data_IF_368843365708
#
_entry.id   IF_368843365708
#
_cell.length_a   1.000
_cell.length_b   1.000
_cell.length_c   1.000
_cell.angle_alpha   90.00
_cell.angle_beta   90.00
_cell.angle_gamma   90.00
#
_symmetry.space_group_name_H-M   'P 1'
#
loop_
_entity.id
_entity.type
_entity.pdbx_description
1 polymer ?
#
# COMPACT_ATOMS: atom_id res chain seq x y z
N UNK A 1 5.32 -1.67 5.20
CA UNK A 1 4.43 -2.15 4.00
C UNK A 1 5.54 -2.14 2.77
N UNK A 2 5.64 -3.09 2.02
CA UNK A 2 6.56 -3.00 0.53
C UNK A 2 5.45 -3.09 -0.27
N UNK A 3 5.78 -2.15 -1.26
CA UNK A 3 4.87 -2.37 -2.34
C UNK A 3 6.18 -2.14 -3.76
N UNK A 4 5.61 -2.80 -4.99
CA UNK A 4 6.42 -3.20 -5.68
C UNK A 4 5.38 -3.33 -7.93
N UNK A 5 5.89 -1.89 -8.02
CA UNK A 5 4.88 -1.79 -9.46
C UNK A 5 5.69 -2.95 -10.36
N UNK A 6 5.03 -3.45 -11.60
CA UNK A 6 5.49 -4.63 -12.33
C UNK A 6 6.62 -4.14 -13.27
N UNK A 7 6.75 -2.81 -13.10
CA UNK A 7 7.91 -2.03 -14.48
C UNK A 7 8.52 -1.23 -13.73
N UNK A 8 9.68 -1.06 -13.74
CA UNK A 8 10.40 -0.16 -13.36
C UNK A 8 10.53 1.78 -14.22
N UNK A 9 10.22 1.32 -15.33
CA UNK A 9 9.59 2.34 -16.28
C UNK A 9 8.49 3.30 -16.18
N UNK A 10 6.97 2.71 -15.37
CA UNK A 10 6.33 3.38 -14.99
C UNK A 10 6.38 3.64 -13.52
N UNK A 11 5.83 5.37 -13.20
CA UNK A 11 6.35 5.17 -12.04
C UNK A 11 4.89 5.46 -11.10
N UNK A 12 5.12 5.19 -10.14
CA UNK A 12 4.15 5.05 -9.22
C UNK A 12 3.60 6.75 -8.91
N UNK A 13 2.43 7.00 -8.96
CA UNK A 13 1.81 8.31 -9.18
C UNK A 13 0.84 8.82 -7.67
N UNK A 14 0.27 7.80 -6.90
CA UNK A 14 -0.09 8.00 -5.31
C UNK A 14 -0.08 6.39 -4.74
N UNK A 15 -0.06 7.09 -3.72
CA UNK A 15 -0.08 5.58 -2.70
C UNK A 15 -1.42 6.36 -1.41
N UNK A 16 -2.38 5.62 -1.31
CA UNK A 16 -3.24 5.37 -0.77
C UNK A 16 -3.33 4.39 0.32
N UNK A 17 -4.08 4.59 1.67
CA UNK A 17 -4.06 3.94 3.02
C UNK A 17 -5.47 4.19 3.11
N UNK A 18 -6.31 3.40 3.25
CA UNK A 18 -7.77 3.37 3.84
C UNK A 18 -8.27 2.90 5.26
N UNK A 19 -8.88 3.13 5.64
CA UNK A 19 -9.83 2.15 7.11
C UNK A 19 -10.68 2.00 6.30
N UNK A 20 -11.46 0.94 6.39
CA UNK A 20 -13.03 0.29 6.05
C UNK A 20 -13.47 -0.48 7.28
N UNK A 21 -14.71 -0.42 7.03
CA UNK A 21 -15.75 -1.72 7.67
C UNK A 21 -16.18 -2.59 6.96
N UNK A 22 -15.95 -2.70 5.59
CA UNK A 22 -16.51 -3.78 4.18
C UNK A 22 -15.01 -3.94 4.32
N UNK A 23 -14.65 -5.29 3.83
CA UNK A 23 -13.67 -5.87 2.83
C UNK A 23 -14.21 -5.94 1.40
N UNK A 24 -13.42 -5.37 1.02
CA UNK A 24 -13.19 -5.63 -0.89
C UNK A 24 -13.52 -4.46 -1.65
N UNK A 25 -13.77 -4.54 -2.59
CA UNK A 25 -13.69 -3.39 -4.09
C UNK A 25 -14.74 -2.46 -3.59
N UNK A 26 -15.93 -2.40 -2.08
CA UNK A 26 -16.74 -1.69 -1.89
C UNK A 26 -16.57 -1.08 -0.57
N UNK A 27 -15.66 -0.48 -0.97
CA UNK A 27 -15.06 0.99 -0.01
C UNK A 27 -15.39 2.50 0.01
N UNK A 28 -16.55 2.93 0.74
CA UNK A 28 -17.31 4.48 0.27
C UNK A 28 -15.94 5.26 0.64
N UNK A 29 -15.47 6.28 -0.41
CA UNK A 29 -14.66 6.42 -0.77
C UNK A 29 -14.62 8.08 0.56
N UNK A 30 -16.07 8.14 1.11
CA UNK A 30 -16.09 8.55 2.77
C UNK A 30 -15.13 7.83 3.91
N UNK A 31 -14.99 6.89 3.69
CA UNK A 31 -14.32 6.05 4.86
C UNK A 31 -13.45 7.31 5.79
N UNK A 32 -13.27 6.92 6.92
CA UNK A 32 -13.17 7.57 8.22
C UNK A 32 -11.63 7.88 8.60
N UNK A 33 -10.87 7.63 7.85
CA UNK A 33 -9.36 8.15 8.24
C UNK A 33 -8.81 7.67 7.04
N UNK A 34 -8.14 8.27 5.73
CA UNK A 34 -7.25 8.15 5.05
C UNK A 34 -6.66 9.29 4.91
N UNK A 35 -5.15 8.46 4.22
CA UNK A 35 -4.17 9.10 3.89
C UNK A 35 -3.85 8.40 2.11
N UNK A 36 -3.27 9.69 1.41
CA UNK A 36 -2.92 9.68 0.41
C UNK A 36 -1.82 10.60 0.09
N UNK A 37 -0.84 9.99 -0.56
CA UNK A 37 0.72 10.81 -0.95
C UNK A 37 1.33 10.42 -2.36
N UNK A 38 1.51 11.11 -2.71
CA UNK A 38 2.45 11.16 -4.15
C UNK A 38 3.61 10.97 -4.07
N UNK A 39 4.86 10.02 -4.84
CA UNK A 39 5.97 9.81 -4.11
C UNK A 39 6.71 11.33 -5.23
N UNK A 40 7.70 11.74 -5.12
CA UNK A 40 8.61 12.35 -6.01
C UNK A 40 8.48 11.95 -7.26
N UNK A 41 8.05 12.41 -8.58
CA UNK A 41 7.67 12.31 -10.15
C UNK A 41 8.42 10.87 -10.73
N UNK A 42 9.53 10.50 -9.92
CA UNK A 42 10.39 8.83 -10.40
C UNK A 42 10.21 8.21 -9.58
N UNK A 43 9.55 7.72 -8.66
CA UNK A 43 9.55 6.26 -7.79
C UNK A 43 9.06 5.35 -8.51
N UNK A 44 9.59 4.65 -9.26
CA UNK A 44 9.93 3.70 -9.64
C UNK A 44 10.17 1.97 -8.97
N UNK A 45 10.19 0.97 -9.01
CA UNK A 45 10.47 -0.12 -8.41
C UNK A 45 10.17 -0.25 -6.60
N UNK A 46 10.76 -1.28 -6.42
CA UNK A 46 10.61 -1.55 -4.51
C UNK A 46 10.22 -0.35 -3.82
N UNK A 47 9.50 -0.02 -3.27
CA UNK A 47 9.34 0.81 -1.79
C UNK A 47 9.10 0.30 -0.86
N UNK A 48 9.64 1.05 0.27
CA UNK A 48 9.03 0.33 1.84
C UNK A 48 8.80 1.43 2.59
N UNK A 49 7.72 1.34 3.14
CA UNK A 49 7.33 2.60 4.05
C UNK A 49 6.31 2.34 5.37
N UNK A 50 6.36 3.24 6.04
CA UNK A 50 5.82 2.95 7.36
C UNK A 50 3.83 3.47 6.60
N UNK A 51 3.28 2.59 7.81
CA UNK A 51 1.70 3.01 7.20
C UNK A 51 1.24 4.39 8.12
N UNK A 52 2.06 4.80 9.22
CA UNK A 52 1.85 6.10 9.85
C UNK A 52 2.79 7.33 9.59
N UNK A 53 3.64 7.19 8.64
CA UNK A 53 4.17 7.92 8.57
C UNK A 53 4.84 8.35 6.87
N UNK A 54 4.71 9.08 6.04
CA UNK A 54 5.03 9.49 4.93
C UNK A 54 6.46 9.09 4.82
N UNK A 55 7.06 8.19 3.39
CA UNK A 55 7.97 8.01 3.22
C UNK A 55 9.06 9.67 3.17
N UNK A 56 10.05 9.88 3.07
CA UNK A 56 11.01 11.31 2.59
C UNK A 56 10.81 11.56 1.55
N UNK A 57 10.74 12.71 0.78
CA UNK A 57 10.45 13.30 0.15
C UNK A 57 9.05 13.17 -0.63
N UNK A 58 7.76 12.79 -0.10
CA UNK A 58 6.78 12.24 -0.79
C UNK A 58 5.48 13.34 0.26
N UNK A 59 4.71 14.12 -1.34
CA UNK A 59 3.65 15.07 -0.14
C UNK A 59 2.48 14.24 -0.49
N UNK A 60 1.90 14.64 0.80
CA UNK A 60 0.53 14.00 0.94
C UNK A 60 0.11 14.54 2.07
N UNK A 61 -1.40 14.41 2.19
CA UNK A 61 -1.84 14.50 3.51
C UNK A 61 -1.56 13.45 4.69
N UNK A 62 -1.09 13.53 5.20
CA UNK A 62 -0.93 12.96 6.47
C UNK A 62 -1.80 12.00 7.83
N UNK A 63 -2.47 10.72 7.91
CA UNK A 63 -3.45 10.67 8.50
C UNK A 63 -3.11 10.64 9.69
N UNK A 64 -4.28 11.18 10.47
CA UNK A 64 -3.65 11.48 12.27
C UNK A 64 -3.52 10.13 12.70
N UNK A 65 -4.55 8.91 12.34
CA UNK A 65 -3.96 7.56 12.71
C UNK A 65 -2.75 7.08 13.14
N UNK A 66 -2.19 7.13 14.40
CA UNK A 66 -0.99 6.55 14.75
C UNK A 66 -0.67 4.96 15.27
N UNK A 67 -2.18 4.16 15.00
CA UNK A 67 -2.08 2.93 15.30
C UNK A 67 -3.59 2.54 14.60
N UNK A 68 -3.19 1.39 14.19
CA UNK A 68 -4.57 -0.08 14.00
C UNK A 68 -5.27 0.16 15.19
N UNK A 69 -6.45 0.00 14.61
CA UNK A 69 -7.64 -0.39 15.38
C UNK A 69 -7.83 -1.38 15.27
N UNK A 70 -8.39 -2.51 16.37
CA UNK A 70 -9.12 -4.10 16.34
C UNK A 70 -10.15 -3.66 15.85
N UNK A 71 -10.83 -4.83 15.04
CA UNK A 71 -12.20 -4.88 14.65
C UNK A 71 -12.22 -4.06 12.82
N UNK A 72 -11.05 -3.11 12.78
CA UNK A 72 -11.38 -2.77 11.21
C UNK A 72 -10.50 -3.82 9.90
N UNK A 73 -10.65 -3.18 8.77
CA UNK A 73 -10.17 -3.32 7.47
C UNK A 73 -9.38 -2.59 7.09
N UNK A 74 -8.26 -2.65 7.05
CA UNK A 74 -6.92 -1.53 6.06
C UNK A 74 -6.82 -1.98 4.76
N UNK A 75 -6.79 -1.26 3.76
CA UNK A 75 -5.69 -1.32 2.68
C UNK A 75 -4.86 -0.39 2.54
N UNK A 76 -3.70 -0.89 1.86
CA UNK A 76 -2.67 -0.14 0.60
C UNK A 76 -3.24 -0.42 -0.81
N UNK A 77 -3.28 1.29 -1.49
CA UNK A 77 -3.31 0.78 -3.10
C UNK A 77 -2.09 1.92 -3.25
N UNK A 78 -1.97 1.39 -4.09
CA UNK A 78 -0.75 2.08 -5.37
C UNK A 78 -1.37 2.33 -6.79
N UNK A 79 -0.83 3.24 -7.08
CA UNK A 79 -1.45 4.10 -8.74
C UNK A 79 -0.40 3.72 -9.72
N UNK A 80 -0.41 3.41 -10.46
CA UNK A 80 0.90 3.77 -11.49
C UNK A 80 0.45 3.70 -13.05
N UNK A 81 1.25 4.06 -13.89
CA UNK A 81 1.04 4.82 -15.19
C UNK A 81 1.94 6.07 -15.34
N UNK A 82 1.98 6.63 -16.78
CA UNK A 82 2.57 7.84 -17.13
C UNK A 82 1.73 8.84 -17.11
N UNK A 83 2.16 10.32 -16.48
CA UNK A 83 1.29 11.46 -16.43
C UNK A 83 -0.13 10.93 -16.07
N UNK A 84 -1.08 11.85 -16.37
CA UNK A 84 -2.22 11.52 -16.21
C UNK A 84 -3.03 10.47 -15.96
N UNK A 85 -2.30 9.28 -16.62
CA UNK A 85 -2.61 8.30 -16.76
C UNK A 85 -2.28 7.34 -15.89
N UNK A 86 -3.49 6.54 -15.35
CA UNK A 86 -3.28 5.42 -14.49
C UNK A 86 -3.47 4.04 -15.54
N UNK A 87 -2.68 3.36 -15.53
CA UNK A 87 -2.31 2.01 -16.17
C UNK A 87 -3.19 0.80 -15.15
N UNK A 88 -2.49 0.42 -14.63
CA UNK A 88 -3.05 -0.01 -13.25
C UNK A 88 -3.28 0.15 -12.22
N UNK A 89 -3.21 -0.78 -10.73
CA UNK A 89 -3.51 0.26 -9.52
C UNK A 89 -3.56 -1.73 -8.71
N UNK A 90 -2.19 -1.55 -7.87
CA UNK A 90 -2.38 -2.48 -6.75
C UNK A 90 -2.74 -2.69 -5.94
N UNK A 91 -3.19 -3.55 -4.92
CA UNK A 91 -4.19 -3.31 -3.85
C UNK A 91 -3.81 -4.48 -2.60
N UNK A 92 -4.10 -4.39 -1.52
CA UNK A 92 -3.59 -5.15 -0.44
C UNK A 92 -4.24 -4.77 1.02
N UNK A 93 -4.64 -5.70 1.51
CA UNK A 93 -5.78 -5.72 2.11
C UNK A 93 -5.33 -6.34 3.41
N UNK A 94 -5.69 -5.79 4.79
CA UNK A 94 -5.04 -6.09 6.18
C UNK A 94 -5.92 -5.87 7.10
N UNK A 95 -5.71 -6.63 8.19
CA UNK A 95 -6.24 -6.30 9.94
C UNK A 95 -4.94 -5.83 10.54
N UNK A 96 -5.41 -5.29 11.45
CA UNK A 96 -4.25 -5.28 12.35
C UNK A 96 -3.47 -6.15 13.13
N UNK A 97 -4.64 -7.53 13.54
CA UNK A 97 -3.77 -8.94 13.86
C UNK A 97 -2.65 -9.18 12.56
N UNK A 98 -3.58 -8.97 11.49
CA UNK A 98 -2.04 -9.90 10.32
C UNK A 98 -0.76 -8.98 10.38
N UNK A 99 -0.96 -7.95 10.55
CA UNK A 99 0.35 -6.55 10.82
C UNK A 99 1.18 -6.77 12.19
N UNK A 100 0.48 -7.05 13.30
CA UNK A 100 1.24 -7.24 14.60
C UNK A 100 1.56 -8.88 14.48
N UNK A 101 1.20 -9.45 13.71
CA UNK A 101 1.61 -11.25 13.54
C UNK A 101 3.03 -11.32 13.02
N UNK A 102 3.07 -10.19 12.22
CA UNK A 102 4.75 -10.35 11.76
C UNK A 102 5.81 -10.34 12.00
N UNK A 103 6.53 -11.28 11.88
CA UNK A 103 8.06 -11.73 12.52
C UNK A 103 9.10 -10.53 11.72
N UNK A 104 9.84 -10.31 12.45
CA UNK A 104 10.63 -9.24 11.82
C UNK A 104 11.83 -9.69 10.31
N UNK A 105 11.57 -8.90 9.03
CA UNK A 105 11.78 -9.23 8.11
C UNK A 105 10.46 -10.38 7.40
N UNK A 106 9.46 -9.79 7.68
CA UNK A 106 8.24 -10.79 7.25
C UNK A 106 7.55 -9.35 6.34
N UNK A 107 6.76 -9.62 5.82
CA UNK A 107 5.59 -8.59 4.46
C UNK A 107 4.06 -8.99 4.54
N UNK A 108 3.34 -8.59 5.00
CA UNK A 108 2.29 -8.90 4.65
C UNK A 108 1.68 -8.67 2.99
N UNK A 109 1.23 -9.66 2.21
CA UNK A 109 0.64 -9.19 1.01
C UNK A 109 -0.45 -10.45 0.70
N UNK A 110 -1.39 -10.32 0.39
CA UNK A 110 -2.45 -11.41 -0.22
C UNK A 110 -3.21 -12.22 0.76
N UNK A 111 -3.31 -11.54 1.44
CA UNK A 111 -3.83 -12.42 2.71
C UNK A 111 -2.72 -13.47 3.80
N UNK A 112 -1.77 -13.36 3.13
CA UNK A 112 -0.50 -14.17 3.87
C UNK A 112 0.64 -13.24 4.61
N UNK A 113 1.52 -14.26 5.53
CA UNK A 113 2.61 -13.14 5.69
C UNK A 113 3.78 -14.31 4.89
N UNK A 114 4.57 -13.05 3.74
CA UNK A 114 5.77 -13.70 3.02
C UNK A 114 7.06 -13.07 3.20
N UNK A 115 8.18 -13.59 3.34
CA UNK A 115 9.43 -13.13 2.98
C UNK A 115 9.69 -11.85 1.57
N UNK A 116 10.75 -11.75 1.74
CA UNK A 116 10.97 -10.53 0.67
C UNK A 116 11.02 -11.26 -0.96
N UNK A 117 11.92 -12.28 -0.65
CA UNK A 117 11.77 -13.31 -1.68
C UNK A 117 10.49 -13.42 -2.27
N UNK A 118 9.56 -14.66 -1.52
CA UNK A 118 8.07 -14.49 -1.57
C UNK A 118 7.23 -13.38 -2.53
N UNK A 119 7.27 -12.75 -1.13
CA UNK A 119 6.69 -11.21 -1.28
C UNK A 119 7.37 -11.26 -3.42
N UNK A 120 8.37 -10.78 -3.79
CA UNK A 120 8.83 -10.49 -5.00
C UNK A 120 8.46 -11.53 -6.12
N UNK A 121 8.11 -12.76 -5.90
CA UNK A 121 8.10 -13.78 -7.02
C UNK A 121 6.42 -13.66 -7.30
N UNK A 122 5.87 -13.46 -6.35
CA UNK A 122 4.34 -13.14 -6.43
C UNK A 122 4.07 -11.81 -7.01
N UNK A 123 4.68 -10.71 -6.64
CA UNK A 123 4.65 -9.55 -7.44
C UNK A 123 5.13 -9.74 -8.88
N UNK A 124 6.10 -10.34 -9.61
CA UNK A 124 6.46 -11.19 -10.47
C UNK A 124 5.41 -11.79 -11.44
N UNK A 125 4.97 -12.74 -10.95
CA UNK A 125 3.78 -13.27 -11.44
C UNK A 125 2.54 -12.34 -11.85
N UNK A 126 2.43 -11.22 -10.97
CA UNK A 126 1.47 -10.90 -11.20
C UNK A 126 0.74 -9.76 -12.60
N UNK A 127 1.83 -9.63 -13.22
CA UNK A 127 2.25 -8.63 -14.07
C UNK A 127 2.37 -8.41 -15.59
#
# INVERSE_FOLDING_TARGET
MLLRPCSDDDPMREVVFCRSYEKGDKVDPEALDDWSAQPPGSATGEQEFSLFRLPEGWQGKVAFATKLEPGWDYSVSFFVGPNDIVRYKGVTWFTRADVEGLSPGQWWADGKAMSRAEFRAQADDAC
#
